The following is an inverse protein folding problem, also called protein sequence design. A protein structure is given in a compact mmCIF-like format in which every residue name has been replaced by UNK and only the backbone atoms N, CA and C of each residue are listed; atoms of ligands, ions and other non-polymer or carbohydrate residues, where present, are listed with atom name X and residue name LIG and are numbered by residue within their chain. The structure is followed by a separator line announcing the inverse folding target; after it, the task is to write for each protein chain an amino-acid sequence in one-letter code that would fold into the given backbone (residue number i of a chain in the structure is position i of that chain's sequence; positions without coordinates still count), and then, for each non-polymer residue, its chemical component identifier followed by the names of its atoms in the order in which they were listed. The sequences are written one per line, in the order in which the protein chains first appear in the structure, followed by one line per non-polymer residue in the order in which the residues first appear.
data_IF_858065758205
#
_entry.id   IF_858065758205
#
_cell.length_a   1.000
_cell.length_b   1.000
_cell.length_c   1.000
_cell.angle_alpha   90.00
_cell.angle_beta   90.00
_cell.angle_gamma   90.00
#
_symmetry.space_group_name_H-M   'P 1'
#
loop_
_entity.id
_entity.type
_entity.pdbx_description
1 polymer ?
#
# COMPACT_ATOMS: atom_id res chain seq x y z
N UNK A 1 -25.58 -9.91 -24.11
CA UNK A 1 -24.40 -8.54 -24.87
C UNK A 1 -23.25 -9.69 -24.85
N UNK A 2 -22.73 -9.79 -25.92
CA UNK A 2 -21.71 -10.52 -25.94
C UNK A 2 -20.14 -9.20 -25.25
N UNK A 3 -19.01 -9.73 -24.61
CA UNK A 3 -18.28 -9.25 -24.42
C UNK A 3 -17.39 -8.54 -25.39
N UNK A 4 -16.81 -6.84 -25.05
CA UNK A 4 -16.05 -6.94 -26.62
C UNK A 4 -14.51 -7.47 -26.41
N UNK A 5 -14.23 -7.83 -27.65
CA UNK A 5 -13.38 -8.04 -27.61
C UNK A 5 -12.08 -6.80 -28.38
N UNK A 6 -10.71 -7.32 -27.37
CA UNK A 6 -10.21 -5.97 -27.57
C UNK A 6 -8.63 -6.58 -29.11
N UNK A 7 -8.62 -5.53 -30.06
CA UNK A 7 -7.43 -6.15 -30.93
C UNK A 7 -6.19 -6.01 -30.23
N UNK A 8 -5.15 -7.27 -30.39
CA UNK A 8 -4.09 -6.84 -30.38
C UNK A 8 -3.40 -5.68 -30.72
N UNK A 9 -2.12 -5.07 -30.04
CA UNK A 9 -1.24 -3.79 -30.27
C UNK A 9 0.01 -4.31 -30.19
N UNK A 10 0.60 -3.64 -31.05
CA UNK A 10 2.40 -3.92 -31.38
C UNK A 10 3.42 -3.98 -29.86
N UNK A 11 2.61 -2.44 -28.72
CA UNK A 11 3.32 -2.53 -28.15
C UNK A 11 2.56 -2.80 -26.80
N UNK A 12 1.65 -3.94 -26.85
CA UNK A 12 1.18 -4.63 -25.59
C UNK A 12 2.28 -5.04 -25.07
N UNK A 13 2.50 -4.96 -23.50
CA UNK A 13 2.81 -5.21 -22.34
C UNK A 13 2.80 -6.65 -21.86
N UNK A 14 4.07 -7.72 -21.74
CA UNK A 14 3.48 -9.08 -21.28
C UNK A 14 2.94 -9.14 -20.06
N UNK A 15 2.16 -10.09 -19.40
CA UNK A 15 1.75 -10.31 -17.84
C UNK A 15 2.50 -10.21 -17.10
N UNK A 16 4.16 -10.57 -17.33
CA UNK A 16 5.05 -10.20 -16.26
C UNK A 16 5.35 -8.86 -15.54
N UNK A 17 4.96 -8.06 -16.87
CA UNK A 17 5.70 -6.62 -17.10
C UNK A 17 4.12 -5.76 -16.58
N UNK A 18 3.59 -6.34 -16.84
CA UNK A 18 1.82 -5.98 -16.14
C UNK A 18 1.94 -5.99 -14.63
N UNK A 19 2.32 -6.73 -14.26
CA UNK A 19 2.29 -7.72 -12.85
C UNK A 19 3.63 -6.85 -11.76
N UNK A 20 4.30 -6.42 -12.44
CA UNK A 20 5.50 -5.59 -11.85
C UNK A 20 5.16 -3.59 -11.91
N UNK A 21 4.79 -3.26 -13.50
CA UNK A 21 4.26 -2.50 -12.87
C UNK A 21 3.10 -2.19 -11.99
N UNK A 22 2.01 -2.91 -11.47
CA UNK A 22 1.47 -2.84 -10.79
C UNK A 22 1.80 -2.70 -9.13
N UNK A 23 2.87 -3.66 -9.20
CA UNK A 23 3.83 -3.90 -7.64
C UNK A 23 4.24 -2.48 -7.74
N UNK A 24 5.05 -1.70 -8.42
CA UNK A 24 5.67 -0.88 -8.59
C UNK A 24 4.55 0.53 -7.86
N UNK A 25 3.60 0.50 -8.77
CA UNK A 25 2.36 1.11 -8.23
C UNK A 25 2.14 1.16 -7.24
N UNK A 26 1.81 -0.25 -6.27
CA UNK A 26 1.10 -0.02 -5.31
C UNK A 26 2.92 0.14 -4.35
N UNK A 27 4.03 0.03 -4.34
CA UNK A 27 5.08 0.44 -3.85
C UNK A 27 5.07 2.02 -3.78
N UNK A 28 4.78 2.81 -4.80
CA UNK A 28 4.89 3.88 -4.79
C UNK A 28 3.35 4.59 -3.81
N UNK A 29 2.65 3.76 -3.91
CA UNK A 29 1.36 4.52 -3.07
C UNK A 29 1.93 4.80 -1.72
N UNK A 30 2.43 3.13 -0.78
CA UNK A 30 2.93 3.17 0.42
C UNK A 30 4.59 3.99 0.36
N UNK A 31 5.30 4.53 -0.08
CA UNK A 31 5.94 5.44 0.13
C UNK A 31 5.47 6.76 0.22
N UNK A 32 3.99 7.30 -0.43
CA UNK A 32 3.69 8.43 -0.33
C UNK A 32 3.07 8.26 0.83
N UNK A 33 2.28 7.25 1.37
CA UNK A 33 1.89 7.24 2.61
C UNK A 33 2.61 7.31 3.89
N UNK A 34 3.99 7.11 3.81
CA UNK A 34 5.07 6.73 4.56
C UNK A 34 5.77 8.82 4.73
N UNK A 35 5.39 9.19 4.08
CA UNK A 35 5.73 10.92 3.85
C UNK A 35 4.54 11.50 4.35
N UNK A 36 3.57 11.12 4.08
CA UNK A 36 2.41 12.01 5.40
C UNK A 36 2.45 11.57 6.42
N UNK A 37 2.89 10.12 7.12
CA UNK A 37 2.56 9.51 8.47
C UNK A 37 3.65 10.08 8.85
N UNK A 38 5.11 10.84 7.92
CA UNK A 38 5.98 11.30 8.78
C UNK A 38 5.97 13.29 8.53
N UNK A 39 4.85 14.21 8.17
CA UNK A 39 4.80 15.04 7.92
C UNK A 39 3.50 15.21 9.51
N UNK A 40 2.38 14.16 9.24
CA UNK A 40 1.56 14.05 10.10
C UNK A 40 2.30 14.12 12.29
N UNK A 41 3.69 13.65 12.32
CA UNK A 41 4.40 13.32 13.20
C UNK A 41 5.16 14.48 13.82
N UNK A 42 5.46 15.37 12.68
CA UNK A 42 6.25 16.51 12.64
C UNK A 42 5.29 17.65 12.92
N UNK A 43 3.71 17.70 12.25
CA UNK A 43 2.95 18.23 13.07
C UNK A 43 2.50 18.64 14.14
N UNK A 44 2.30 16.79 14.73
CA UNK A 44 2.59 16.62 16.20
C UNK A 44 3.36 17.23 17.11
N UNK A 45 5.09 17.19 16.68
CA UNK A 45 6.07 17.69 17.41
C UNK A 45 5.64 19.15 17.34
N UNK A 46 5.70 19.46 16.49
CA UNK A 46 5.21 20.80 16.54
C UNK A 46 4.02 21.54 17.30
N UNK A 47 2.90 20.77 17.49
CA UNK A 47 2.18 21.36 18.80
C UNK A 47 2.57 21.21 19.44
N UNK A 48 2.87 20.10 20.27
CA UNK A 48 3.12 19.14 21.18
C UNK A 48 4.66 20.29 21.77
N UNK A 49 5.92 20.72 21.25
CA UNK A 49 6.82 21.36 21.40
C UNK A 49 7.99 20.40 21.87
N UNK A 50 9.26 20.47 21.34
CA UNK A 50 10.77 19.57 21.77
C UNK A 50 10.15 19.04 22.84
N UNK A 51 10.27 20.01 24.07
CA UNK A 51 10.18 19.85 25.32
C UNK A 51 8.72 19.35 26.13
N UNK A 52 7.66 18.94 25.14
CA UNK A 52 6.40 18.67 26.07
C UNK A 52 5.91 20.03 26.18
N UNK A 53 6.45 21.41 25.93
CA UNK A 53 5.99 22.42 26.66
C UNK A 53 4.69 23.17 26.02
N UNK A 54 3.87 22.57 25.27
CA UNK A 54 3.30 23.50 24.19
C UNK A 54 3.73 24.89 24.06
N UNK A 55 4.25 25.12 22.82
CA UNK A 55 4.56 26.32 22.78
C UNK A 55 3.97 27.81 22.77
N UNK A 56 2.51 27.14 21.97
CA UNK A 56 1.35 28.19 21.97
C UNK A 56 0.30 28.25 22.93
N UNK A 57 0.15 27.22 23.75
CA UNK A 57 -0.26 27.82 25.25
C UNK A 57 -1.78 26.76 24.77
N UNK A 58 -1.99 26.02 24.01
CA UNK A 58 -3.08 25.48 23.61
C UNK A 58 -4.18 25.77 25.06
N UNK A 59 -5.30 25.99 24.97
CA UNK A 59 -6.31 25.42 25.68
C UNK A 59 -6.58 23.76 25.68
N UNK A 60 -6.87 23.35 26.68
CA UNK A 60 -7.81 21.87 27.10
C UNK A 60 -8.66 21.64 25.64
N UNK A 61 -9.43 22.23 25.54
CA UNK A 61 -10.14 22.15 24.47
C UNK A 61 -9.24 22.05 22.98
N UNK A 62 -8.68 22.74 22.74
CA UNK A 62 -8.10 22.51 21.70
C UNK A 62 -7.19 21.75 21.86
N UNK A 63 -6.14 21.01 22.47
CA UNK A 63 -5.50 19.97 23.05
C UNK A 63 -6.22 18.67 22.51
N UNK A 64 -7.38 18.57 23.17
CA UNK A 64 -8.56 17.29 22.60
C UNK A 64 -9.20 17.41 21.31
N UNK A 65 -9.20 18.65 20.99
CA UNK A 65 -9.37 18.74 19.45
C UNK A 65 -8.27 18.28 18.26
N UNK A 66 -7.17 18.29 18.86
CA UNK A 66 -5.96 17.91 18.18
C UNK A 66 -5.73 16.67 18.32
N UNK A 67 -6.02 15.86 19.16
CA UNK A 67 -5.65 14.18 19.66
C UNK A 67 -6.84 13.93 18.81
N UNK A 68 -8.10 14.39 18.72
CA UNK A 68 -9.10 13.36 18.16
C UNK A 68 -8.94 13.58 16.23
N UNK A 69 -8.20 14.90 16.13
CA UNK A 69 -7.95 15.07 14.53
C UNK A 69 -6.55 13.96 14.53
N UNK A 70 -6.19 13.79 14.96
CA UNK A 70 -4.27 12.69 14.74
C UNK A 70 -5.49 11.60 14.69
N UNK A 71 -6.19 11.33 15.61
CA UNK A 71 -6.80 9.88 15.69
C UNK A 71 -7.68 9.22 14.19
N UNK A 72 -8.66 10.39 13.80
CA UNK A 72 -9.22 10.08 12.64
C UNK A 72 -8.18 10.45 11.18
N UNK A 73 -7.06 11.20 11.19
CA UNK A 73 -5.98 11.03 10.30
C UNK A 73 -5.38 9.40 10.56
N UNK A 74 -5.11 9.26 11.90
CA UNK A 74 -4.73 7.18 11.80
C UNK A 74 -5.66 6.51 11.10
N UNK A 75 -6.71 6.66 11.70
CA UNK A 75 -8.54 5.91 11.22
C UNK A 75 -7.91 5.91 9.94
N UNK A 76 -7.97 6.70 8.95
CA UNK A 76 -7.92 6.81 7.41
C UNK A 76 -6.53 5.98 7.14
N UNK A 77 -5.29 5.99 7.39
CA UNK A 77 -4.26 5.84 7.24
C UNK A 77 -4.49 4.17 7.35
N UNK A 78 -5.02 3.57 8.53
CA UNK A 78 -5.29 2.55 8.22
C UNK A 78 -6.33 1.70 7.20
N UNK A 79 -7.36 2.44 7.03
CA UNK A 79 -7.69 1.76 5.88
C UNK A 79 -7.11 2.15 4.96
N UNK A 80 -6.55 2.84 4.65
CA UNK A 80 -5.62 3.27 3.34
C UNK A 80 -4.78 1.83 3.39
N UNK A 81 -3.91 1.11 4.38
CA UNK A 81 -3.17 0.68 4.44
C UNK A 81 -3.79 -1.08 4.13
N UNK A 82 -5.00 -0.93 4.60
CA UNK A 82 -5.69 -2.11 4.17
C UNK A 82 -6.18 -2.71 3.20
N UNK A 83 -6.31 -1.31 1.83
CA UNK A 83 -6.65 -1.21 0.89
C UNK A 83 -5.63 -2.14 -0.54
N UNK A 84 -4.21 -1.07 -0.17
CA UNK A 84 -3.05 -1.64 -0.55
C UNK A 84 -2.68 -2.46 -0.41
N UNK A 85 -3.37 -3.57 0.73
CA UNK A 85 -2.51 -4.92 0.64
C UNK A 85 -3.96 -5.64 0.28
N UNK A 86 -5.14 -4.72 0.30
CA UNK A 86 -6.15 -5.88 -0.88
C UNK A 86 -5.62 -5.83 -2.48
N UNK A 87 -5.09 -4.94 -3.20
CA UNK A 87 -4.35 -4.35 -4.00
C UNK A 87 -3.42 -5.56 -4.29
N UNK A 88 -2.69 -5.61 -3.30
CA UNK A 88 -1.10 -6.22 -3.88
C UNK A 88 -1.55 -7.61 -3.53
N UNK A 89 -2.51 -8.57 -2.57
CA UNK A 89 -3.14 -9.89 -2.49
C UNK A 89 -3.36 -10.10 -4.31
N UNK A 90 -4.42 -9.12 -4.72
CA UNK A 90 -5.01 -9.18 -5.98
C UNK A 90 -3.87 -9.41 -6.95
N UNK A 91 -2.99 -8.47 -7.09
CA UNK A 91 -1.66 -8.67 -8.16
C UNK A 91 -1.12 -9.94 -7.77
N UNK A 92 -0.59 -10.64 -6.52
CA UNK A 92 0.21 -11.43 -6.30
C UNK A 92 -1.01 -12.88 -6.74
N UNK A 93 -1.74 -12.95 -7.24
CA UNK A 93 -2.97 -13.98 -7.99
C UNK A 93 -2.45 -13.90 -9.18
N UNK A 94 -1.98 -12.94 -10.16
CA UNK A 94 -1.95 -13.39 -11.22
C UNK A 94 -0.20 -13.56 -11.61
N UNK A 95 0.52 -13.86 -10.24
CA UNK A 95 1.37 -14.28 -10.87
C UNK A 95 1.57 -16.05 -11.15
N UNK A 96 1.90 -16.15 -12.26
CA UNK A 96 2.04 -17.40 -12.60
C UNK A 96 2.61 -18.52 -11.95
N UNK A 97 1.79 -19.27 -11.17
CA UNK A 97 3.03 -20.37 -10.56
C UNK A 97 3.35 -21.44 -11.60
N UNK A 98 4.78 -21.42 -11.62
CA UNK A 98 5.72 -22.24 -12.21
C UNK A 98 5.82 -23.46 -11.52
N UNK A 99 4.87 -23.82 -11.47
CA UNK A 99 4.71 -25.63 -10.94
C UNK A 99 5.74 -25.94 -11.78
N UNK A 100 6.80 -26.53 -11.10
CA UNK A 100 7.81 -26.89 -10.96
C UNK A 100 7.71 -28.39 -11.83
N UNK A 101 7.49 -28.71 -13.09
CA UNK A 101 8.05 -29.82 -13.76
C UNK A 101 8.96 -30.57 -13.60
N UNK A 102 9.86 -29.74 -12.50
CA UNK A 102 10.92 -30.59 -12.12
C UNK A 102 10.93 -31.53 -11.20
N UNK A 103 9.53 -31.82 -10.64
CA UNK A 103 9.72 -33.21 -9.84
C UNK A 103 9.10 -34.31 -11.03
N UNK A 104 9.82 -34.47 -12.21
CA UNK A 104 9.36 -35.45 -12.98
C UNK A 104 10.79 -35.95 -13.46
N UNK A 105 12.07 -35.79 -13.36
CA UNK A 105 13.34 -35.93 -13.25
C UNK A 105 14.34 -36.52 -13.35
N UNK A 106 14.54 -36.39 -11.56
CA UNK A 106 15.26 -36.86 -10.54
C UNK A 106 15.32 -38.14 -9.68
N UNK A 107 13.73 -38.22 -9.41
CA UNK A 107 13.66 -39.57 -8.93
C UNK A 107 12.23 -40.26 -9.63
N UNK A 108 12.24 -41.65 -9.95
CA UNK A 108 11.23 -42.76 -11.02
C UNK A 108 10.83 -42.47 -9.52
N UNK A 109 9.23 -41.72 -9.24
CA UNK A 109 8.06 -42.33 -8.33
C UNK A 109 7.19 -42.38 -9.34
N UNK A 110 6.91 -43.69 -9.78
CA UNK A 110 5.27 -43.74 -10.19
C UNK A 110 4.48 -43.61 -8.74
N UNK A 111 3.42 -42.88 -9.10
CA UNK A 111 1.66 -42.64 -8.05
C UNK A 111 1.26 -41.66 -9.40
#
# INVERSE_FOLDING_TARGET
MSMPTIPPQPDRPSQVEVVVDLMESIALEEIALSHLLNAEAEKIQAFVGECLDFPTKPSTCEIIMFNKEVVQFLETIVMKEWLLLRKFENVTKLIPFHHSDQCKKDFGCDC
#
